data_IF_080799289284
#
_entry.id   IF_080799289284
#
_cell.length_a   1.000
_cell.length_b   1.000
_cell.length_c   1.000
_cell.angle_alpha   90.00
_cell.angle_beta   90.00
_cell.angle_gamma   90.00
#
_symmetry.space_group_name_H-M   'P 1'
#
loop_
_entity.id
_entity.type
_entity.pdbx_description
1 polymer ?
#
# COMPACT_ATOMS: atom_id res chain seq x y z
N UNK A 1 -8.05 -15.60 -11.93
CA UNK A 1 -6.95 -14.19 -11.26
C UNK A 1 -5.93 -13.64 -11.32
N UNK A 2 -5.07 -14.65 -11.01
CA UNK A 2 -3.32 -14.40 -11.32
C UNK A 2 -3.20 -14.21 -12.62
N UNK A 3 -3.69 -14.97 -13.63
CA UNK A 3 -3.39 -15.08 -15.05
C UNK A 3 -3.71 -13.90 -15.42
N UNK A 4 -4.51 -13.03 -15.15
CA UNK A 4 -5.32 -12.12 -15.78
C UNK A 4 -4.96 -10.87 -15.06
N UNK A 5 -3.83 -10.32 -14.43
CA UNK A 5 -3.64 -9.71 -13.72
C UNK A 5 -1.88 -9.51 -13.73
N UNK A 6 -1.30 -10.98 -14.33
CA UNK A 6 -0.04 -11.46 -13.88
C UNK A 6 0.93 -10.84 -12.42
N UNK A 7 -0.06 -11.15 -11.29
CA UNK A 7 0.33 -10.87 -10.18
C UNK A 7 0.93 -12.53 -9.22
N UNK A 8 1.96 -12.81 -9.09
CA UNK A 8 1.92 -13.57 -7.70
C UNK A 8 1.74 -13.44 -6.76
N UNK A 9 0.31 -13.27 -6.28
CA UNK A 9 0.00 -12.93 -4.74
C UNK A 9 0.45 -13.89 -3.83
N UNK A 10 1.32 -13.59 -2.96
CA UNK A 10 1.52 -13.97 -1.77
C UNK A 10 0.34 -14.52 -0.72
N UNK A 11 0.62 -16.11 -0.04
CA UNK A 11 -0.27 -16.91 0.05
C UNK A 11 -1.24 -16.13 1.11
N UNK A 12 -0.60 -15.15 2.25
CA UNK A 12 -1.12 -14.72 3.16
C UNK A 12 -2.30 -13.65 2.49
N UNK A 13 -2.34 -12.87 1.59
CA UNK A 13 -3.04 -11.75 0.36
C UNK A 13 -3.90 -12.73 -0.26
N UNK A 14 -3.51 -14.17 -0.81
CA UNK A 14 -4.64 -14.60 -1.28
C UNK A 14 -5.86 -15.30 0.18
N UNK A 15 -5.12 -16.12 0.86
CA UNK A 15 -6.16 -15.75 2.06
C UNK A 15 -7.00 -14.57 2.52
N UNK A 16 -6.26 -13.47 2.70
CA UNK A 16 -7.20 -12.27 2.92
C UNK A 16 -8.34 -12.49 1.94
N UNK A 17 -7.78 -12.19 0.49
CA UNK A 17 -8.66 -11.96 -0.52
C UNK A 17 -10.22 -13.16 -0.97
N UNK A 18 -9.41 -14.37 -0.73
CA UNK A 18 -10.66 -15.30 -0.59
C UNK A 18 -11.81 -14.90 0.73
N UNK A 19 -11.59 -14.67 1.65
CA UNK A 19 -12.58 -14.21 3.17
C UNK A 19 -13.19 -13.08 2.12
N UNK A 20 -12.34 -12.21 1.69
CA UNK A 20 -13.38 -10.78 0.74
C UNK A 20 -14.27 -11.85 -0.23
N UNK A 21 -13.60 -12.62 -0.93
CA UNK A 21 -14.68 -13.02 -2.39
C UNK A 21 -15.56 -13.98 -1.76
N UNK A 22 -15.53 -14.64 -0.50
CA UNK A 22 -16.67 -15.05 0.05
C UNK A 22 -18.07 -14.43 0.62
N UNK A 23 -17.27 -13.21 1.43
CA UNK A 23 -18.10 -12.37 1.43
C UNK A 23 -19.04 -11.76 0.55
N UNK A 24 -18.56 -11.18 -0.84
CA UNK A 24 -19.54 -10.62 -2.03
C UNK A 24 -20.17 -11.31 -2.73
N UNK A 25 -19.26 -13.18 -2.39
CA UNK A 25 -20.47 -13.80 -3.15
C UNK A 25 -21.67 -13.92 -2.89
N UNK A 26 -21.75 -13.90 -0.93
CA UNK A 26 -22.59 -14.30 -0.32
C UNK A 26 -23.85 -12.97 -0.48
N UNK A 27 -23.39 -12.06 -0.08
CA UNK A 27 -24.11 -10.33 -0.27
C UNK A 27 -24.69 -10.52 -1.81
N UNK A 28 -24.30 -10.31 -2.88
CA UNK A 28 -24.59 -11.08 -4.38
C UNK A 28 -25.73 -12.00 -4.97
N UNK A 29 -25.61 -12.97 -3.61
CA UNK A 29 -26.39 -14.67 -3.59
C UNK A 29 -26.15 -15.16 -4.91
N UNK A 30 -24.84 -15.26 -5.67
CA UNK A 30 -24.06 -16.20 -6.91
C UNK A 30 -22.76 -15.78 -6.41
N UNK A 31 -22.22 -17.04 -7.43
CA UNK A 31 -20.70 -16.80 -7.52
C UNK A 31 -20.12 -16.49 -8.23
N UNK A 32 -18.97 -15.53 -8.02
CA UNK A 32 -18.54 -14.25 -8.52
C UNK A 32 -18.17 -14.82 -9.97
N UNK A 33 -17.99 -14.34 -11.20
CA UNK A 33 -17.33 -14.31 -12.55
C UNK A 33 -15.77 -13.90 -12.29
N UNK A 34 -14.72 -14.15 -13.25
CA UNK A 34 -13.53 -14.15 -13.37
C UNK A 34 -12.93 -12.43 -13.48
N UNK A 35 -13.93 -11.32 -14.14
CA UNK A 35 -13.42 -10.20 -14.13
C UNK A 35 -14.12 -9.38 -12.89
N UNK A 36 -15.46 -9.79 -12.26
CA UNK A 36 -16.08 -9.44 -10.92
C UNK A 36 -14.64 -9.63 -10.13
N UNK A 37 -14.14 -10.64 -9.91
CA UNK A 37 -13.31 -11.56 -8.96
C UNK A 37 -11.56 -10.27 -9.19
N UNK A 38 -11.51 -9.77 -10.98
CA UNK A 38 -10.74 -8.96 -10.53
C UNK A 38 -10.82 -7.48 -10.23
N UNK A 39 -12.46 -7.07 -10.71
CA UNK A 39 -12.55 -5.66 -9.80
C UNK A 39 -12.34 -5.90 -8.50
N UNK A 40 -13.11 -6.70 -8.14
CA UNK A 40 -12.95 -7.13 -6.55
C UNK A 40 -11.79 -6.78 -6.02
N UNK A 41 -11.04 -7.48 -6.11
CA UNK A 41 -9.30 -7.11 -6.00
C UNK A 41 -9.02 -5.86 -6.23
N UNK A 42 -8.94 -5.05 -7.01
CA UNK A 42 -8.63 -3.74 -7.85
C UNK A 42 -8.95 -3.39 -6.70
N UNK A 43 -10.85 -2.98 -6.50
CA UNK A 43 -11.58 -1.72 -5.47
C UNK A 43 -10.58 -2.25 -4.10
N UNK A 44 -10.48 -3.51 -3.56
CA UNK A 44 -10.38 -3.71 -2.31
C UNK A 44 -9.07 -3.32 -1.50
N UNK A 45 -8.03 -3.63 -2.69
CA UNK A 45 -6.53 -3.50 -2.16
C UNK A 45 -6.08 -2.44 -3.10
N UNK A 46 -6.85 -1.51 -3.68
CA UNK A 46 -6.44 -0.27 -4.05
C UNK A 46 -5.56 -0.28 -5.45
N UNK A 47 -5.51 -1.84 -6.40
CA UNK A 47 -4.50 -1.49 -7.27
C UNK A 47 -5.14 -1.02 -8.57
N UNK A 48 -4.11 0.20 -8.73
CA UNK A 48 -4.31 1.38 -9.78
C UNK A 48 -5.67 1.57 -9.97
N UNK A 49 -5.75 2.34 -8.53
CA UNK A 49 -7.16 2.99 -7.94
C UNK A 49 -6.74 4.03 -7.69
N UNK A 50 -6.90 4.95 -8.05
CA UNK A 50 -6.99 6.14 -6.68
C UNK A 50 -7.54 6.15 -5.47
N UNK A 51 -6.39 7.03 -4.80
CA UNK A 51 -6.80 7.02 -3.19
C UNK A 51 -7.52 8.41 -2.57
N UNK A 52 -7.42 8.39 -1.25
CA UNK A 52 -7.64 9.25 -0.66
C UNK A 52 -5.72 10.05 -0.57
N UNK A 53 -4.95 8.86 -0.26
CA UNK A 53 -3.31 9.21 -0.35
C UNK A 53 -2.82 8.70 -1.77
N UNK A 54 -2.11 9.21 -2.54
CA UNK A 54 -1.29 9.48 -3.72
C UNK A 54 0.05 10.06 -3.69
N UNK A 55 0.85 9.04 -4.40
CA UNK A 55 1.99 9.38 -4.14
C UNK A 55 2.61 10.25 -5.73
N UNK A 56 3.10 11.81 -5.76
CA UNK A 56 3.24 12.27 -6.72
C UNK A 56 5.00 12.23 -7.30
N UNK A 57 6.01 12.42 -5.87
CA UNK A 57 7.21 11.98 -6.14
C UNK A 57 7.70 11.90 -4.90
N UNK A 58 9.35 11.48 -5.31
CA UNK A 58 10.02 11.56 -4.03
C UNK A 58 11.32 11.95 -3.98
N UNK A 59 12.24 12.02 -3.00
CA UNK A 59 13.90 12.04 -2.97
C UNK A 59 14.00 11.43 -1.52
N UNK A 60 15.28 10.32 -2.08
CA UNK A 60 15.26 8.92 -1.14
C UNK A 60 16.69 9.67 -1.06
N UNK A 61 17.46 9.79 0.46
CA UNK A 61 18.78 9.98 0.44
C UNK A 61 19.41 8.98 1.80
N UNK A 62 20.87 9.26 1.69
CA UNK A 62 21.15 8.19 2.95
C UNK A 62 22.17 8.73 3.51
N UNK A 63 21.87 8.34 4.87
CA UNK A 63 22.81 9.06 5.96
C UNK A 63 24.22 9.16 5.92
N UNK A 64 24.97 9.07 6.35
CA UNK A 64 26.36 8.23 7.48
C UNK A 64 26.39 7.16 7.92
N UNK A 65 25.07 7.34 8.87
CA UNK A 65 25.03 5.89 9.47
C UNK A 65 24.21 4.92 9.24
N UNK A 66 23.91 5.13 7.75
CA UNK A 66 23.56 3.91 7.13
C UNK A 66 21.39 4.31 7.15
N UNK A 67 21.04 5.27 8.14
CA UNK A 67 19.74 5.57 7.93
C UNK A 67 19.51 6.29 6.86
N UNK A 68 18.11 6.14 6.27
CA UNK A 68 17.41 7.12 5.31
C UNK A 68 16.84 8.13 5.62
N UNK A 69 16.79 8.85 4.78
CA UNK A 69 15.97 10.47 5.11
C UNK A 69 14.75 9.82 3.56
N UNK A 70 13.90 10.56 3.94
CA UNK A 70 12.75 10.49 2.41
C UNK A 70 12.05 12.09 2.74
N UNK A 71 12.07 12.81 1.31
CA UNK A 71 11.20 13.77 1.51
C UNK A 71 9.97 12.75 0.27
N UNK A 72 9.13 13.10 0.25
CA UNK A 72 7.77 13.18 -0.64
C UNK A 72 6.96 14.00 -0.76
N UNK A 73 6.16 14.34 -2.02
CA UNK A 73 5.52 14.88 -2.33
C UNK A 73 4.09 14.00 -2.12
N UNK A 74 3.37 14.21 -1.72
CA UNK A 74 1.98 12.99 -1.79
C UNK A 74 0.75 13.98 -2.11
N UNK A 75 -0.51 13.72 -2.68
CA UNK A 75 -1.70 14.37 -2.26
C UNK A 75 -2.18 13.77 -1.29
N UNK A 76 -3.13 14.40 -0.67
CA UNK A 76 -4.33 13.89 0.33
C UNK A 76 -5.57 14.44 -0.01
N UNK A 77 -6.79 13.52 0.05
CA UNK A 77 -7.65 13.92 -0.41
C UNK A 77 -7.68 15.42 -1.58
N UNK A 78 -6.43 15.18 -2.34
CA UNK A 78 -6.30 16.12 -3.66
C UNK A 78 -5.53 16.94 -3.37
N UNK A 79 -5.03 17.69 -2.54
CA UNK A 79 -4.22 18.43 -1.68
C UNK A 79 -2.81 18.56 -1.72
N UNK A 80 -2.04 18.52 -2.70
CA UNK A 80 -0.68 18.22 -2.37
C UNK A 80 0.10 18.76 -1.06
N UNK A 81 0.90 17.98 -0.01
CA UNK A 81 1.69 17.54 0.66
C UNK A 81 2.87 17.16 0.62
N UNK A 82 3.93 17.59 1.35
CA UNK A 82 5.06 17.39 1.65
C UNK A 82 5.68 16.77 2.86
N UNK A 83 5.78 15.60 2.44
CA UNK A 83 5.89 15.02 3.57
C UNK A 83 7.83 14.14 4.24
N UNK A 84 8.01 14.21 5.73
CA UNK A 84 9.60 14.45 5.68
C UNK A 84 9.52 13.01 6.79
N UNK A 85 10.67 12.53 6.37
CA UNK A 85 10.71 11.33 7.75
C UNK A 85 12.20 10.50 7.05
N UNK A 86 12.60 9.96 8.50
CA UNK A 86 13.88 9.37 8.42
C UNK A 86 13.53 7.50 9.29
N UNK A 87 14.47 7.40 8.78
CA UNK A 87 14.11 5.14 8.66
C UNK A 87 15.53 4.60 8.90
N UNK A 88 15.44 2.91 9.64
CA UNK A 88 16.14 2.23 8.96
C UNK A 88 16.57 1.69 7.78
N UNK A 89 15.23 2.16 6.56
CA UNK A 89 15.39 1.79 5.69
C UNK A 89 14.48 2.69 4.49
N UNK A 90 14.41 2.52 3.21
CA UNK A 90 13.20 3.15 2.59
C UNK A 90 12.24 3.44 3.08
N UNK A 91 11.42 2.22 3.44
CA UNK A 91 9.84 1.67 3.91
C UNK A 91 10.15 2.14 5.04
N UNK A 92 10.47 1.78 6.45
CA UNK A 92 10.21 3.11 7.58
C UNK A 92 10.43 4.49 7.67
N UNK A 93 11.15 5.09 6.50
CA UNK A 93 11.42 6.47 6.55
C UNK A 93 10.02 7.06 5.95
N UNK A 94 9.84 6.40 4.48
CA UNK A 94 8.29 6.39 4.51
C UNK A 94 7.26 6.43 5.17
N UNK A 95 7.04 5.37 5.98
CA UNK A 95 6.11 5.48 6.70
C UNK A 95 5.85 6.39 8.07
N UNK A 96 7.83 6.81 8.89
CA UNK A 96 7.58 7.60 9.55
C UNK A 96 6.83 8.93 9.23
N UNK A 97 7.26 9.62 7.67
CA UNK A 97 7.16 10.65 7.52
C UNK A 97 5.19 10.46 6.80
N UNK A 98 5.41 9.35 6.60
CA UNK A 98 3.54 9.43 6.48
C UNK A 98 2.85 9.75 8.26
N UNK A 99 3.12 8.79 9.32
CA UNK A 99 2.55 8.40 10.32
C UNK A 99 2.84 9.93 11.09
N UNK A 100 3.65 10.89 10.45
CA UNK A 100 3.39 12.04 11.12
C UNK A 100 2.47 13.08 10.27
N UNK A 101 2.01 13.08 9.25
CA UNK A 101 0.67 13.17 8.81
C UNK A 101 -0.70 13.47 9.54
N UNK A 102 -0.31 12.21 10.59
CA UNK A 102 -1.97 11.96 11.42
C UNK A 102 -2.14 12.70 12.92
N UNK A 103 -3.06 12.44 13.21
CA UNK A 103 -3.48 12.71 14.43
C UNK A 103 -3.86 12.03 15.48
N UNK A 104 -3.49 12.13 16.77
CA UNK A 104 -3.81 11.00 17.52
C UNK A 104 -2.19 9.93 17.83
N UNK A 105 -2.13 9.21 19.13
CA UNK A 105 -1.02 8.22 19.22
C UNK A 105 -1.47 7.10 18.09
N UNK A 106 -1.36 7.46 16.46
CA UNK A 106 -1.36 6.06 15.90
C UNK A 106 0.50 6.00 15.67
N UNK A 107 0.45 4.49 15.29
CA UNK A 107 1.71 3.70 15.41
C UNK A 107 1.29 3.04 13.74
N UNK A 108 2.13 3.35 12.81
CA UNK A 108 2.02 2.33 11.66
C UNK A 108 3.18 1.46 11.85
N UNK A 109 3.17 0.10 11.27
CA UNK A 109 4.17 -0.91 10.83
C UNK A 109 3.63 -1.17 9.62
N UNK A 110 4.79 -2.36 9.08
CA UNK A 110 4.78 -3.41 7.92
C UNK A 110 4.66 -4.49 8.90
N UNK A 111 3.76 -5.35 8.30
CA UNK A 111 3.56 -6.51 9.46
C UNK A 111 3.95 -7.92 8.28
N UNK A 112 4.05 -7.57 6.95
CA UNK A 112 4.00 -8.50 5.86
C UNK A 112 4.57 -7.65 4.96
N UNK A 113 5.38 -8.22 4.02
CA UNK A 113 6.00 -7.53 2.98
C UNK A 113 6.20 -8.35 1.83
N UNK A 114 6.07 -8.48 0.58
CA UNK A 114 6.73 -9.32 -0.60
C UNK A 114 6.61 -8.62 -1.99
N UNK A 115 7.70 -8.96 -2.41
CA UNK A 115 7.82 -8.40 -3.67
C UNK A 115 8.29 -8.91 -5.16
N UNK A 116 7.37 -8.95 -6.26
CA UNK A 116 8.46 -9.72 -7.36
C UNK A 116 8.31 -9.16 -8.59
N UNK A 117 9.14 -9.69 -9.57
CA UNK A 117 9.07 -8.60 -10.66
C UNK A 117 8.14 -9.53 -11.53
N UNK A 118 7.03 -8.37 -12.24
CA UNK A 118 6.45 -9.21 -13.41
C UNK A 118 7.11 -8.57 -14.75
N UNK A 119 7.03 -9.66 -15.73
CA UNK A 119 7.52 -9.46 -17.40
C UNK A 119 8.99 -10.02 -16.99
N UNK A 120 9.31 -10.08 -18.49
CA UNK A 120 10.76 -10.74 -18.33
C UNK A 120 11.35 -9.26 -19.36
N UNK A 121 12.63 -9.34 -19.41
CA UNK A 121 13.92 -9.02 -20.24
C UNK A 121 13.66 -7.15 -19.63
N UNK A 122 13.90 -6.50 -20.32
CA UNK A 122 14.11 -4.71 -19.94
C UNK A 122 12.91 -3.86 -19.54
N UNK A 123 12.04 -4.33 -20.19
CA UNK A 123 10.60 -4.00 -20.01
C UNK A 123 9.65 -4.86 -18.36
N UNK A 124 10.89 -5.23 -17.53
CA UNK A 124 9.91 -5.45 -16.08
C UNK A 124 9.94 -4.62 -15.28
N UNK A 125 8.43 -4.37 -14.67
CA UNK A 125 7.87 -3.61 -13.22
C UNK A 125 8.03 -4.39 -12.41
N UNK A 126 8.03 -3.83 -11.55
CA UNK A 126 7.72 -4.39 -9.95
C UNK A 126 6.11 -4.59 -9.79
N UNK A 127 5.78 -5.24 -8.60
CA UNK A 127 4.92 -5.17 -7.56
C UNK A 127 4.85 -5.69 -6.32
N UNK A 128 4.86 -4.70 -5.80
CA UNK A 128 4.57 -4.97 -4.18
C UNK A 128 3.59 -5.29 -3.20
N UNK A 129 3.23 -6.12 -2.43
CA UNK A 129 2.71 -6.37 -1.81
C UNK A 129 2.67 -5.88 -0.01
N UNK A 130 1.98 -5.03 0.84
CA UNK A 130 2.14 -4.33 2.07
C UNK A 130 0.89 -5.31 2.49
N UNK A 131 1.65 -5.57 3.88
CA UNK A 131 0.44 -5.38 4.86
C UNK A 131 0.58 -4.73 5.69
N UNK A 132 -0.23 -3.60 6.10
CA UNK A 132 0.16 -2.51 6.73
C UNK A 132 -0.73 -2.76 7.99
N UNK A 133 0.29 -2.48 9.38
CA UNK A 133 -0.37 -2.43 11.00
C UNK A 133 -0.67 -1.44 11.07
N UNK A 134 -1.94 -1.03 11.83
CA UNK A 134 -2.39 0.26 12.40
C UNK A 134 -2.86 0.01 14.10
N UNK A 135 -2.22 0.64 14.97
CA UNK A 135 -1.99 0.56 16.72
C UNK A 135 -2.70 2.19 16.81
N UNK A 136 -3.66 2.11 17.12
CA UNK A 136 -3.98 3.44 18.39
C UNK A 136 -4.38 2.74 19.97
N UNK A 137 -4.51 3.37 20.79
CA UNK A 137 -4.70 3.15 22.52
C UNK A 137 -6.06 2.22 22.46
N UNK A 138 -7.04 2.28 20.88
CA UNK A 138 -8.01 1.28 21.31
C UNK A 138 -8.72 0.40 20.38
N UNK A 139 -7.95 0.79 19.59
CA UNK A 139 -7.78 -0.43 18.06
C UNK A 139 -6.84 -0.91 17.16
N UNK A 140 -6.38 -1.70 17.34
CA UNK A 140 -5.92 -2.73 16.20
C UNK A 140 -6.19 -3.07 14.59
N UNK A 141 -6.02 -2.53 13.43
CA UNK A 141 -6.28 -2.85 12.16
C UNK A 141 -5.26 -3.28 11.52
N UNK A 142 -5.20 -4.10 10.24
CA UNK A 142 -4.72 -4.38 9.17
C UNK A 142 -5.27 -3.90 7.94
N UNK A 143 -4.38 -3.47 6.99
CA UNK A 143 -4.47 -3.33 5.80
C UNK A 143 -3.74 -3.97 4.78
N UNK A 144 -4.11 -4.59 3.61
CA UNK A 144 -3.24 -4.95 2.39
C UNK A 144 -3.12 -4.12 1.27
N UNK A 145 -2.15 -3.56 1.14
CA UNK A 145 -2.08 -2.35 -0.40
C UNK A 145 -0.93 -3.08 -1.27
N UNK A 146 -1.23 -2.93 -2.31
CA UNK A 146 -0.71 -3.45 -3.76
C UNK A 146 0.22 -2.29 -4.23
N UNK A 147 1.39 -2.50 -4.81
CA UNK A 147 1.88 -1.45 -5.75
C UNK A 147 2.36 -1.54 -6.90
N UNK A 148 2.17 -1.48 -7.91
CA UNK A 148 3.11 -1.45 -9.48
C UNK A 148 3.87 -0.53 -9.73
N UNK A 149 4.86 -0.48 -10.41
CA UNK A 149 5.81 0.63 -10.70
C UNK A 149 6.91 -0.06 -11.62
N UNK A 150 7.81 0.63 -12.71
CA UNK A 150 8.77 0.05 -12.92
C UNK A 150 10.55 0.43 -12.01
N UNK A 151 9.57 1.42 -11.07
CA UNK A 151 10.60 1.81 -9.92
C UNK A 151 10.29 0.85 -8.41
N UNK A 152 11.15 -0.04 -8.26
CA UNK A 152 11.48 -0.84 -7.19
C UNK A 152 11.07 0.04 -5.59
N UNK A 153 11.42 1.29 -5.47
CA UNK A 153 11.16 1.92 -4.55
C UNK A 153 9.81 2.69 -4.54
N UNK A 154 9.69 3.25 -5.57
CA UNK A 154 8.10 4.00 -5.77
C UNK A 154 7.25 2.38 -5.62
N UNK A 155 7.73 1.58 -6.40
CA UNK A 155 6.90 0.44 -6.24
C UNK A 155 6.12 0.27 -4.30
N UNK A 156 6.63 0.57 -3.90
CA UNK A 156 7.10 0.26 -2.31
C UNK A 156 6.51 0.91 -1.70
N UNK A 157 5.98 2.41 -1.34
CA UNK A 157 5.66 3.67 -1.46
C UNK A 157 4.02 3.66 -2.00
N UNK A 158 3.44 3.12 -3.43
CA UNK A 158 2.64 2.95 -3.71
C UNK A 158 1.99 1.94 -2.80
N UNK A 159 2.05 0.80 -2.41
CA UNK A 159 1.77 -0.09 -1.81
C UNK A 159 1.44 0.29 -0.44
N UNK A 160 2.04 0.98 0.27
CA UNK A 160 2.34 1.85 1.73
C UNK A 160 0.97 2.35 1.74
N UNK A 161 1.00 3.54 0.56
CA UNK A 161 -0.32 4.69 0.55
C UNK A 161 -1.39 3.43 -0.08
N UNK A 162 -1.79 2.61 -0.48
CA UNK A 162 -2.65 1.59 -1.06
C UNK A 162 -3.34 1.28 0.45
N UNK A 163 -2.53 0.73 1.08
CA UNK A 163 -2.38 0.32 2.51
C UNK A 163 -3.69 1.04 3.49
N UNK A 164 -2.87 2.51 3.16
CA UNK A 164 -3.49 3.75 4.27
C UNK A 164 -5.13 4.06 3.79
N UNK A 165 -4.80 3.75 2.77
CA UNK A 165 -6.81 4.18 1.66
C UNK A 165 -7.35 3.58 2.34
N UNK A 166 -7.01 1.72 3.01
CA UNK A 166 -8.04 1.36 3.58
C UNK A 166 -7.95 1.26 5.22
N UNK A 167 -7.41 2.15 6.12
CA UNK A 167 -7.06 2.20 6.88
C UNK A 167 -7.96 3.33 7.33
N UNK A 168 -8.42 3.56 8.61
CA UNK A 168 -9.54 5.10 9.41
C UNK A 168 -8.14 6.11 9.71
N UNK A 169 -7.61 6.24 8.78
CA UNK A 169 -6.51 7.11 8.94
C UNK A 169 -7.20 8.72 9.46
N UNK A 170 -7.05 9.62 10.55
CA UNK A 170 -7.42 10.76 10.65
C UNK A 170 -6.18 12.02 10.71
N UNK A 171 -6.35 12.35 9.49
CA UNK A 171 -5.28 13.43 9.17
C UNK A 171 -5.04 14.95 9.92
N UNK A 172 -4.02 15.57 9.90
CA UNK A 172 -3.88 17.03 10.72
C UNK A 172 -4.37 17.77 9.51
N UNK A 173 -5.18 18.84 10.13
CA UNK A 173 -5.59 20.13 9.32
C UNK A 173 -3.86 21.07 8.39
N UNK A 174 -4.50 20.61 7.05
CA UNK A 174 -2.74 21.56 6.80
C UNK A 174 -2.60 22.98 7.08
#
# INVERSE_FOLDING_TARGET
ILHTLKLEIPRKLSTSFFEVVQRAARDANYPLALDELSNLFARTYRYEIPGRFELVDFNLSSLEDKRKTIQANITVDGKPRTIHGEGNGPISAFINALQSQFIGEVTLSVKEFAEHAIGEGSDTVAASYIELLRVSENERSTAWGVGVDSDTTRVNYKAVLSAANSLDLKVREA
#
